data_IF_502943174763
#
_entry.id   IF_502943174763
#
_cell.length_a   1.000
_cell.length_b   1.000
_cell.length_c   1.000
_cell.angle_alpha   90.00
_cell.angle_beta   90.00
_cell.angle_gamma   90.00
#
_symmetry.space_group_name_H-M   'P 1'
#
loop_
_entity.id
_entity.type
_entity.pdbx_description
1 polymer ?
#
# COMPACT_ATOMS: atom_id res chain seq x y z
N UNK A 1 5.37 36.95 -11.26
CA UNK A 1 5.64 38.47 -11.26
C UNK A 1 6.43 39.31 -12.58
N UNK A 2 5.71 40.57 -12.20
CA UNK A 2 6.84 41.34 -13.33
C UNK A 2 7.08 42.65 -12.75
N UNK A 3 8.67 43.07 -12.45
CA UNK A 3 9.13 44.08 -11.84
C UNK A 3 9.78 45.20 -12.86
N UNK A 4 9.50 46.20 -13.17
CA UNK A 4 9.94 46.96 -14.22
C UNK A 4 10.88 48.04 -13.96
N UNK A 5 12.15 48.66 -13.94
CA UNK A 5 13.19 49.30 -13.20
C UNK A 5 13.41 50.20 -14.48
N UNK A 6 12.90 51.53 -14.74
CA UNK A 6 13.23 52.66 -15.14
C UNK A 6 14.48 53.12 -14.90
N UNK A 7 15.40 53.20 -16.02
CA UNK A 7 16.90 54.19 -15.99
C UNK A 7 16.57 55.39 -16.47
N UNK A 8 17.53 56.46 -16.01
CA UNK A 8 18.03 57.37 -15.94
C UNK A 8 18.67 57.29 -17.27
N UNK A 9 18.19 58.67 -18.82
CA UNK A 9 19.23 58.60 -20.01
C UNK A 9 20.38 58.63 -19.78
N UNK A 10 21.04 57.97 -20.81
CA UNK A 10 22.67 58.22 -20.73
C UNK A 10 23.27 56.94 -19.84
N UNK A 11 22.72 56.16 -18.84
CA UNK A 11 23.38 55.33 -18.11
C UNK A 11 23.15 54.22 -18.70
N UNK A 12 24.61 52.82 -18.46
CA UNK A 12 24.53 51.98 -19.25
C UNK A 12 23.38 50.88 -18.52
N UNK A 13 22.48 49.96 -18.95
CA UNK A 13 21.97 49.12 -18.83
C UNK A 13 22.68 47.99 -17.29
N UNK A 14 23.71 47.65 -18.12
CA UNK A 14 24.28 46.13 -17.44
C UNK A 14 25.14 46.82 -17.01
N UNK A 15 25.98 47.83 -16.22
CA UNK A 15 26.67 48.57 -15.42
C UNK A 15 25.57 48.40 -14.07
N UNK A 16 24.48 48.79 -13.99
CA UNK A 16 23.21 49.67 -13.22
C UNK A 16 22.37 47.85 -12.62
N UNK A 17 21.94 46.46 -13.29
CA UNK A 17 22.27 45.59 -13.41
C UNK A 17 22.78 44.63 -12.29
N UNK A 18 24.33 45.05 -12.73
CA UNK A 18 25.48 44.16 -12.05
C UNK A 18 25.25 44.63 -10.63
N UNK A 19 25.19 46.64 -10.68
CA UNK A 19 25.43 46.76 -9.09
C UNK A 19 23.67 46.48 -8.58
N UNK A 20 22.58 46.17 -9.19
CA UNK A 20 21.52 45.65 -8.75
C UNK A 20 21.64 44.47 -8.22
N UNK A 21 22.63 43.50 -8.75
CA UNK A 21 22.94 41.95 -8.24
C UNK A 21 23.73 42.09 -7.36
N UNK A 22 24.62 42.97 -7.23
CA UNK A 22 25.86 42.74 -6.18
C UNK A 22 24.90 43.82 -4.49
N UNK A 23 24.19 44.68 -4.78
CA UNK A 23 23.34 45.17 -3.53
C UNK A 23 21.57 44.84 -3.44
N UNK A 24 21.86 43.97 -4.10
CA UNK A 24 19.84 43.41 -3.44
C UNK A 24 20.27 42.04 -3.66
N UNK A 25 19.06 41.53 -3.38
CA UNK A 25 18.53 39.82 -3.17
C UNK A 25 17.90 39.44 -4.60
N UNK A 26 17.88 39.94 -5.61
CA UNK A 26 18.10 39.41 -6.95
C UNK A 26 18.42 38.40 -7.23
N UNK A 27 20.36 38.18 -6.84
CA UNK A 27 20.87 37.03 -7.16
C UNK A 27 21.23 36.87 -5.39
N UNK A 28 21.09 35.06 -5.10
CA UNK A 28 21.14 34.66 -3.90
C UNK A 28 21.81 32.95 -4.12
N UNK A 29 23.08 32.90 -3.21
CA UNK A 29 23.36 31.83 -2.74
C UNK A 29 22.71 30.72 -2.35
N UNK A 30 22.21 30.15 -2.39
CA UNK A 30 21.74 29.18 -1.74
C UNK A 30 22.92 28.29 -1.01
N UNK A 31 22.93 27.98 0.54
CA UNK A 31 24.13 27.20 0.80
C UNK A 31 23.21 26.07 1.60
N UNK A 32 23.48 25.18 0.47
CA UNK A 32 22.56 23.71 0.71
C UNK A 32 23.47 22.74 2.19
N UNK A 33 22.55 22.21 3.32
CA UNK A 33 22.79 21.29 4.01
C UNK A 33 22.34 20.51 4.18
N UNK A 34 22.39 19.58 3.93
CA UNK A 34 21.59 18.26 3.89
C UNK A 34 21.67 17.65 5.34
N UNK A 35 21.29 17.94 6.25
CA UNK A 35 21.51 16.98 7.54
C UNK A 35 20.03 16.65 7.50
N UNK A 36 19.81 15.42 7.62
CA UNK A 36 18.93 13.99 7.92
C UNK A 36 19.31 13.16 8.98
N UNK A 37 17.93 12.86 9.56
CA UNK A 37 18.07 11.78 10.71
C UNK A 37 18.15 10.04 10.17
N UNK A 38 18.97 9.59 10.16
CA UNK A 38 18.88 8.34 9.46
C UNK A 38 19.30 7.24 10.76
N UNK A 39 18.15 6.42 10.55
CA UNK A 39 18.12 5.57 11.82
C UNK A 39 17.97 6.28 13.48
N UNK A 40 17.62 7.35 13.65
CA UNK A 40 17.62 8.77 14.39
C UNK A 40 18.99 9.24 14.82
N UNK A 41 19.73 9.27 13.81
CA UNK A 41 20.80 9.76 14.18
C UNK A 41 20.84 10.98 13.13
N UNK A 42 21.62 12.33 13.69
CA UNK A 42 21.68 12.79 12.66
C UNK A 42 22.78 12.92 11.55
N UNK A 43 22.96 12.47 10.09
CA UNK A 43 23.70 12.73 8.79
C UNK A 43 23.41 13.39 8.08
N UNK A 44 24.65 14.16 7.77
CA UNK A 44 25.01 15.03 6.12
C UNK A 44 25.29 14.02 5.07
N UNK A 45 23.88 14.30 4.55
CA UNK A 45 23.38 12.98 3.23
C UNK A 45 24.13 13.58 1.89
N UNK A 46 24.29 13.57 1.13
CA UNK A 46 24.26 13.87 -0.45
C UNK A 46 23.41 13.47 -1.52
N UNK A 47 23.17 13.69 -2.29
CA UNK A 47 21.64 13.36 -3.10
C UNK A 47 21.65 12.25 -3.17
N UNK A 48 22.45 11.11 -3.75
CA UNK A 48 22.03 9.52 -3.74
C UNK A 48 22.25 9.32 -2.75
N UNK A 49 22.66 9.58 -1.29
CA UNK A 49 21.89 8.87 -0.30
C UNK A 49 20.77 9.51 0.33
N UNK A 50 19.93 10.31 -0.43
CA UNK A 50 18.49 10.84 0.16
C UNK A 50 18.06 9.66 -0.71
N UNK A 51 18.17 10.07 -1.83
CA UNK A 51 17.72 8.92 -3.12
C UNK A 51 17.52 7.00 -2.79
N UNK A 52 18.82 6.68 -2.05
CA UNK A 52 18.72 5.65 -1.57
C UNK A 52 17.96 4.91 -0.45
N UNK A 53 18.27 6.31 0.40
CA UNK A 53 17.04 6.11 2.10
C UNK A 53 15.43 6.51 1.86
N UNK A 54 15.35 6.88 0.38
CA UNK A 54 13.75 7.32 0.26
C UNK A 54 13.35 5.90 -0.81
N UNK A 55 14.12 5.39 -1.43
CA UNK A 55 13.99 4.23 -1.80
C UNK A 55 13.70 2.90 -0.99
N UNK A 56 14.68 3.00 -0.19
CA UNK A 56 14.46 1.80 0.88
C UNK A 56 13.51 1.94 1.77
N UNK A 57 13.02 2.83 2.23
CA UNK A 57 11.46 3.13 3.02
C UNK A 57 10.97 2.83 1.73
N UNK A 58 10.64 3.20 0.96
CA UNK A 58 9.68 2.54 0.46
C UNK A 58 9.12 1.31 -0.07
N UNK A 59 10.85 0.56 -0.36
CA UNK A 59 10.49 -0.87 -0.60
C UNK A 59 10.03 -1.83 0.97
N UNK A 60 10.08 -1.17 2.06
CA UNK A 60 10.02 -1.21 3.02
C UNK A 60 8.10 -1.18 3.69
N UNK A 61 8.41 -0.48 3.29
CA UNK A 61 6.61 0.40 3.00
C UNK A 61 5.83 -0.84 2.61
N UNK A 62 5.96 -0.80 1.05
CA UNK A 62 5.70 -1.70 0.06
C UNK A 62 4.90 -3.06 0.83
N UNK A 63 6.36 -3.88 0.90
CA UNK A 63 6.09 -5.09 1.60
C UNK A 63 5.36 -5.10 2.86
N UNK A 64 5.75 -4.21 3.96
CA UNK A 64 4.73 -4.38 4.96
C UNK A 64 3.28 -4.37 4.57
N UNK A 65 2.59 -3.45 3.94
CA UNK A 65 1.27 -3.23 2.93
C UNK A 65 1.06 -4.67 2.57
N UNK A 66 2.34 -5.58 1.49
CA UNK A 66 1.71 -6.55 0.84
C UNK A 66 1.28 -7.52 1.85
N UNK A 67 2.26 -8.23 3.28
CA UNK A 67 2.24 -8.84 4.12
C UNK A 67 1.32 -8.64 5.06
N UNK A 68 0.64 -6.97 4.79
CA UNK A 68 -0.64 -7.43 5.41
C UNK A 68 -2.20 -7.67 4.52
N UNK A 69 -1.71 -7.20 3.59
CA UNK A 69 -3.03 -7.59 2.61
C UNK A 69 -3.26 -9.22 2.83
N UNK A 70 -1.72 -9.86 2.29
CA UNK A 70 -1.68 -11.04 2.53
C UNK A 70 -2.35 -11.65 3.35
N UNK A 71 -2.04 -11.41 4.82
CA UNK A 71 -3.05 -12.09 6.22
C UNK A 71 -4.24 -11.70 6.40
N UNK A 72 -4.96 -10.81 5.45
CA UNK A 72 -6.54 -10.62 5.74
C UNK A 72 -6.68 -11.89 4.58
N UNK A 73 -5.96 -11.48 3.56
CA UNK A 73 -6.56 -12.43 1.84
C UNK A 73 -7.20 -13.93 2.85
N UNK A 74 -5.96 -14.42 3.75
CA UNK A 74 -5.75 -15.59 3.81
C UNK A 74 -6.75 -15.51 5.24
N UNK A 75 -7.16 -14.83 5.93
CA UNK A 75 -7.69 -14.87 7.23
C UNK A 75 -9.43 -14.90 6.65
N UNK A 76 -9.64 -13.93 5.73
CA UNK A 76 -10.88 -14.39 4.90
C UNK A 76 -10.82 -15.77 3.78
N UNK A 77 -9.91 -16.30 3.60
CA UNK A 77 -9.95 -17.47 2.82
C UNK A 77 -10.51 -18.51 3.94
N UNK A 78 -10.09 -18.38 5.18
CA UNK A 78 -9.91 -19.37 6.18
C UNK A 78 -11.59 -19.60 6.52
N UNK A 79 -12.29 -18.56 6.43
CA UNK A 79 -14.22 -18.18 6.78
C UNK A 79 -14.65 -18.84 5.47
N UNK A 80 -13.92 -18.65 4.40
CA UNK A 80 -15.03 -18.84 3.06
C UNK A 80 -14.50 -20.11 3.05
N UNK A 81 -13.37 -20.70 3.19
CA UNK A 81 -13.16 -22.44 3.06
C UNK A 81 -14.05 -23.41 3.91
N UNK A 82 -14.43 -23.00 5.58
CA UNK A 82 -15.30 -23.50 6.31
C UNK A 82 -16.86 -22.86 5.47
N UNK A 83 -17.34 -22.26 5.51
CA UNK A 83 -18.73 -21.90 4.40
C UNK A 83 -18.69 -22.76 3.28
N UNK A 84 -17.55 -23.09 2.55
CA UNK A 84 -17.95 -23.59 1.36
C UNK A 84 -17.91 -25.21 1.86
N UNK A 85 -17.11 -25.71 2.96
CA UNK A 85 -17.27 -26.84 3.59
C UNK A 85 -18.70 -26.96 4.15
N UNK A 86 -19.33 -26.41 4.86
CA UNK A 86 -20.67 -26.30 5.53
C UNK A 86 -21.53 -26.40 4.23
N UNK A 87 -21.78 -25.88 2.71
CA UNK A 87 -22.53 -25.87 2.00
C UNK A 87 -22.09 -27.36 1.32
N UNK A 88 -20.81 -27.58 1.29
CA UNK A 88 -21.18 -29.05 0.59
C UNK A 88 -21.53 -30.05 1.51
N UNK A 89 -22.15 -30.12 2.83
CA UNK A 89 -22.35 -30.97 3.47
C UNK A 89 -23.76 -30.71 3.96
N UNK A 90 -24.83 -29.47 3.13
CA UNK A 90 -25.73 -28.67 3.86
C UNK A 90 -26.78 -30.00 4.56
N UNK A 91 -26.69 -30.50 4.27
CA UNK A 91 -28.08 -31.56 5.18
C UNK A 91 -27.77 -31.91 6.04
N UNK A 92 -26.63 -32.87 6.06
CA UNK A 92 -25.73 -33.25 8.08
C UNK A 92 -25.74 -31.82 8.70
N UNK A 93 -25.49 -30.67 8.52
CA UNK A 93 -25.03 -29.30 9.14
C UNK A 93 -26.43 -28.98 9.76
N UNK A 94 -27.55 -29.08 8.70
CA UNK A 94 -28.88 -28.80 9.09
C UNK A 94 -29.43 -30.09 10.13
N UNK A 95 -29.43 -31.16 9.82
CA UNK A 95 -29.21 -32.05 10.94
C UNK A 95 -29.06 -32.09 12.65
N UNK A 96 -27.40 -31.46 12.58
CA UNK A 96 -26.86 -31.36 13.76
C UNK A 96 -27.64 -30.09 14.40
N UNK A 97 -27.80 -29.26 13.67
CA UNK A 97 -28.37 -28.10 14.30
C UNK A 97 -29.46 -27.94 15.10
N UNK A 98 -30.92 -28.44 14.02
CA UNK A 98 -32.11 -29.24 14.68
C UNK A 98 -32.22 -30.15 15.66
N UNK A 99 -31.30 -30.98 15.62
CA UNK A 99 -31.21 -31.89 16.51
C UNK A 99 -30.50 -31.96 17.92
N UNK A 100 -30.19 -30.26 17.77
CA UNK A 100 -29.25 -29.96 19.24
C UNK A 100 -30.11 -29.38 19.84
N UNK A 101 -29.81 -29.07 21.59
CA UNK A 101 -31.21 -28.56 22.51
C UNK A 101 -30.78 -26.94 22.21
N UNK A 102 -29.17 -25.87 21.97
CA UNK A 102 -28.94 -24.76 21.61
C UNK A 102 -27.91 -24.48 21.40
N UNK A 103 -27.79 -23.52 20.72
CA UNK A 103 -26.77 -23.18 20.11
C UNK A 103 -24.93 -23.52 20.07
N UNK A 104 -24.80 -23.78 21.67
CA UNK A 104 -23.66 -23.64 21.66
C UNK A 104 -23.43 -25.26 21.84
N UNK A 105 -24.01 -25.90 22.01
CA UNK A 105 -23.90 -27.45 21.96
C UNK A 105 -24.19 -27.74 20.13
N UNK A 106 -24.75 -27.27 19.45
CA UNK A 106 -24.93 -27.02 18.10
C UNK A 106 -23.07 -27.00 17.33
N UNK A 107 -22.76 -25.90 17.87
CA UNK A 107 -21.37 -25.42 17.95
C UNK A 107 -20.37 -26.22 18.20
N UNK A 108 -20.32 -26.86 19.75
CA UNK A 108 -19.47 -27.95 19.48
C UNK A 108 -19.25 -29.06 19.02
N UNK A 109 -20.87 -29.66 18.63
CA UNK A 109 -20.68 -30.25 17.90
C UNK A 109 -20.74 -30.67 16.24
N UNK A 110 -20.76 -29.45 15.65
CA UNK A 110 -20.40 -29.19 14.40
C UNK A 110 -18.49 -28.64 14.38
N UNK A 111 -17.49 -28.41 15.37
CA UNK A 111 -16.03 -28.80 15.78
C UNK A 111 -16.05 -30.27 15.61
N UNK A 112 -16.18 -30.84 16.43
CA UNK A 112 -16.15 -32.12 16.92
C UNK A 112 -16.86 -33.10 15.40
N UNK A 113 -16.96 -32.82 14.65
CA UNK A 113 -16.93 -34.18 13.73
C UNK A 113 -16.12 -33.09 12.03
N UNK A 114 -15.52 -34.54 11.62
CA UNK A 114 -14.80 -34.40 10.67
C UNK A 114 -15.38 -33.90 9.46
N UNK A 115 -15.36 -33.31 8.52
CA UNK A 115 -16.38 -32.82 7.68
C UNK A 115 -15.60 -33.45 6.17
N UNK A 116 -16.39 -34.10 5.13
CA UNK A 116 -15.61 -34.63 4.07
C UNK A 116 -15.41 -33.33 2.93
N UNK A 117 -13.98 -33.18 2.19
CA UNK A 117 -13.61 -32.01 1.36
C UNK A 117 -13.76 -32.76 0.02
N UNK A 118 -14.57 -33.90 -0.31
CA UNK A 118 -14.37 -34.32 -1.65
C UNK A 118 -15.05 -33.69 -2.76
N UNK A 119 -16.11 -32.55 -2.53
CA UNK A 119 -16.76 -32.08 -2.94
C UNK A 119 -16.16 -30.23 -3.53
N UNK A 120 -15.21 -29.94 -2.70
CA UNK A 120 -14.33 -29.34 -2.21
C UNK A 120 -13.96 -28.38 -4.12
N UNK A 121 -13.36 -29.44 -4.26
CA UNK A 121 -12.49 -29.28 -5.81
C UNK A 121 -13.11 -28.54 -6.94
N UNK A 122 -13.92 -28.96 -7.08
CA UNK A 122 -15.41 -28.29 -7.55
C UNK A 122 -15.62 -27.12 -7.49
N UNK A 123 -15.89 -26.61 -6.59
CA UNK A 123 -16.31 -25.12 -5.54
C UNK A 123 -15.09 -24.02 -5.72
N UNK A 124 -13.66 -24.56 -5.36
CA UNK A 124 -12.30 -24.05 -5.23
C UNK A 124 -12.01 -23.53 -7.00
N UNK A 125 -12.50 -24.50 -8.01
CA UNK A 125 -12.20 -24.17 -9.43
C UNK A 125 -12.98 -22.82 -10.07
N UNK A 126 -13.86 -23.09 -9.51
CA UNK A 126 -14.80 -21.46 -10.05
C UNK A 126 -14.93 -20.36 -9.19
N UNK A 127 -14.35 -20.63 -7.81
CA UNK A 127 -13.71 -19.47 -6.87
C UNK A 127 -12.12 -19.16 -7.26
N UNK A 128 -11.58 -20.01 -7.58
CA UNK A 128 -9.87 -19.46 -8.10
C UNK A 128 -10.05 -18.39 -9.52
N UNK A 129 -11.24 -19.16 -10.55
CA UNK A 129 -11.02 -18.38 -11.81
C UNK A 129 -11.77 -17.11 -11.52
N UNK A 130 -12.81 -16.82 -10.84
CA UNK A 130 -13.66 -15.28 -10.52
C UNK A 130 -11.66 -14.49 -9.92
N UNK A 131 -11.51 -14.96 -8.88
CA UNK A 131 -10.60 -14.24 -7.82
C UNK A 131 -8.84 -13.98 -9.28
N UNK A 132 -8.95 -14.55 -10.26
CA UNK A 132 -8.13 -14.79 -11.31
C UNK A 132 -8.24 -13.85 -11.97
N UNK A 133 -9.58 -13.52 -12.39
CA UNK A 133 -10.32 -12.66 -13.97
C UNK A 133 -10.03 -11.15 -12.97
N UNK A 134 -10.55 -11.39 -11.38
CA UNK A 134 -10.21 -9.89 -10.70
C UNK A 134 -8.94 -9.20 -11.37
N UNK A 135 -8.19 -10.37 -10.60
CA UNK A 135 -6.42 -9.46 -10.25
C UNK A 135 -6.20 -9.38 -11.83
N UNK A 136 -6.39 -10.15 -12.56
CA UNK A 136 -6.11 -9.21 -14.26
C UNK A 136 -6.51 -8.05 -14.91
N UNK A 137 -8.14 -7.97 -14.81
CA UNK A 137 -8.50 -6.78 -15.00
C UNK A 137 -7.96 -5.38 -14.22
N UNK A 138 -7.36 -6.05 -12.73
CA UNK A 138 -6.82 -4.57 -11.89
C UNK A 138 -5.01 -4.48 -12.54
N UNK A 139 -4.18 -5.68 -13.00
CA UNK A 139 -3.20 -5.15 -13.63
C UNK A 139 -3.31 -4.18 -15.54
N UNK A 140 -4.74 -4.67 -15.49
CA UNK A 140 -4.76 -4.21 -16.99
C UNK A 140 -5.01 -2.62 -17.45
N UNK A 141 -5.33 -2.44 -15.99
CA UNK A 141 -6.06 -0.83 -15.69
C UNK A 141 -4.91 -0.54 -15.20
N UNK A 142 -3.54 -1.10 -15.09
CA UNK A 142 -2.51 0.21 -14.51
C UNK A 142 -1.34 0.31 -15.29
N UNK A 143 -1.33 -0.86 -16.54
CA UNK A 143 -0.81 -0.64 -17.70
C UNK A 143 -1.18 0.52 -18.73
#
# INVERSE_FOLDING_TARGET
MRVVVEIKKGEVPEVILNNLIKNSQLEQVFGINNVVLVDGKPKLCNLHELLQIFLDHRKEVITNRSLYELRQAKDRGHVLEGLIVAIANIDEVINIIKTSENTKVAADRLCEQSWSSAQLNRYLIELKIQIFVSQRALKRFWS
#
